data_IF_578454652211
#
_entry.id   IF_578454652211
#
_cell.length_a   1.000
_cell.length_b   1.000
_cell.length_c   1.000
_cell.angle_alpha   90.00
_cell.angle_beta   90.00
_cell.angle_gamma   90.00
#
_symmetry.space_group_name_H-M   'P 1'
#
loop_
_entity.id
_entity.type
_entity.pdbx_description
1 polymer ?
#
# COMPACT_ATOMS: atom_id res chain seq x y z
N UNK A 1 -8.57 -6.76 -4.38
CA UNK A 1 -9.34 -5.96 -5.38
C UNK A 1 -10.53 -7.13 -5.21
N UNK A 2 -11.46 -6.19 -5.43
CA UNK A 2 -12.99 -6.61 -5.77
C UNK A 2 -13.36 -7.03 -6.70
N UNK A 3 -13.55 -8.55 -7.26
CA UNK A 3 -13.78 -9.04 -8.73
C UNK A 3 -15.61 -8.78 -8.59
N UNK A 4 -15.66 -8.96 -10.03
CA UNK A 4 -17.20 -9.37 -10.87
C UNK A 4 -18.42 -9.85 -9.53
N UNK A 5 -17.65 -10.93 -9.02
CA UNK A 5 -19.11 -12.09 -8.34
C UNK A 5 -18.14 -11.63 -6.91
N UNK A 6 -17.38 -10.91 -6.69
CA UNK A 6 -16.93 -11.18 -4.84
C UNK A 6 -17.73 -9.88 -4.53
N UNK A 7 -18.64 -9.35 -3.59
CA UNK A 7 -18.52 -8.09 -2.62
C UNK A 7 -17.55 -7.97 -1.91
N UNK A 8 -17.18 -8.28 -1.40
CA UNK A 8 -15.44 -8.22 -0.21
C UNK A 8 -14.66 -7.75 -0.98
N UNK A 9 -13.63 -6.15 -0.34
CA UNK A 9 -14.44 -5.71 0.87
C UNK A 9 -15.35 -4.90 0.83
N UNK A 10 -15.98 -5.37 1.77
CA UNK A 10 -17.68 -4.88 2.19
C UNK A 10 -17.45 -3.35 2.59
N UNK A 11 -16.45 -2.80 3.20
CA UNK A 11 -16.42 -1.39 3.59
C UNK A 11 -14.51 -1.59 3.80
N UNK A 12 -14.09 -0.22 2.71
CA UNK A 12 -12.96 0.82 2.62
C UNK A 12 -13.04 1.87 2.88
N UNK A 13 -11.87 2.06 4.37
CA UNK A 13 -11.67 3.32 4.80
C UNK A 13 -9.97 3.88 4.64
N UNK A 14 -9.94 5.00 3.99
CA UNK A 14 -9.17 5.85 3.61
C UNK A 14 -8.39 7.25 4.32
N UNK A 15 -7.04 7.35 4.32
CA UNK A 15 -6.79 8.53 5.28
C UNK A 15 -7.10 10.19 4.93
N UNK A 16 -8.03 10.08 3.04
CA UNK A 16 -8.46 11.19 2.95
C UNK A 16 -9.86 11.53 3.56
N UNK A 17 -10.67 10.90 4.45
CA UNK A 17 -11.62 11.25 5.27
C UNK A 17 -11.36 11.67 6.32
N UNK A 18 -11.95 12.06 6.96
CA UNK A 18 -12.34 12.13 8.82
C UNK A 18 -12.94 10.91 8.98
N UNK A 19 -12.37 9.86 9.78
CA UNK A 19 -12.48 8.90 10.47
C UNK A 19 -13.61 9.01 11.70
N UNK A 20 -14.67 8.63 11.83
CA UNK A 20 -15.44 8.44 13.03
C UNK A 20 -15.96 6.88 13.60
N UNK A 21 -15.47 6.58 14.26
CA UNK A 21 -15.65 5.75 15.52
C UNK A 21 -16.80 5.31 15.38
N UNK A 22 -17.68 6.28 16.00
CA UNK A 22 -19.23 5.78 15.55
C UNK A 22 -19.89 5.70 14.74
N UNK A 23 -19.59 6.36 13.50
CA UNK A 23 -19.84 5.91 12.36
C UNK A 23 -19.51 4.53 11.51
N UNK A 24 -18.20 4.49 12.15
CA UNK A 24 -18.01 2.85 11.98
C UNK A 24 -18.27 1.97 12.46
N UNK A 25 -18.46 1.95 13.25
CA UNK A 25 -19.94 0.78 14.17
C UNK A 25 -21.08 0.61 13.70
N UNK A 26 -21.58 1.84 12.96
CA UNK A 26 -22.46 2.51 12.47
C UNK A 26 -22.50 1.00 11.34
N UNK A 27 -21.46 1.61 10.34
CA UNK A 27 -21.63 1.07 8.81
C UNK A 27 -21.05 -0.79 9.54
N UNK A 28 -20.34 -1.16 10.13
CA UNK A 28 -20.28 -2.72 10.21
C UNK A 28 -21.66 -3.11 10.37
N UNK A 29 -22.20 -2.14 11.92
CA UNK A 29 -23.65 -3.05 12.30
C UNK A 29 -24.17 -3.15 10.68
N UNK A 30 -24.61 -2.56 9.92
CA UNK A 30 -25.35 -2.02 8.85
C UNK A 30 -24.90 -3.31 8.16
N UNK A 31 -23.76 -3.25 7.52
CA UNK A 31 -23.35 -4.73 6.45
C UNK A 31 -23.01 -6.34 7.60
N UNK A 32 -23.80 -5.84 9.23
CA UNK A 32 -23.84 -7.23 9.22
C UNK A 32 -25.16 -7.69 9.33
N UNK A 33 -26.84 -6.90 9.13
CA UNK A 33 -27.67 -7.43 8.65
C UNK A 33 -27.67 -7.75 7.37
N UNK A 34 -26.80 -7.62 6.34
CA UNK A 34 -26.60 -7.98 5.04
C UNK A 34 -26.34 -9.23 4.52
N UNK A 35 -24.61 -9.09 5.47
CA UNK A 35 -23.95 -10.38 5.08
C UNK A 35 -23.17 -11.31 6.42
N UNK A 36 -23.72 -12.80 6.39
CA UNK A 36 -23.30 -13.36 8.19
C UNK A 36 -21.65 -12.73 8.14
N UNK A 37 -20.53 -12.57 7.48
CA UNK A 37 -19.43 -12.20 8.03
C UNK A 37 -18.89 -10.86 6.74
N UNK A 38 -18.27 -10.34 7.21
CA UNK A 38 -17.96 -9.00 6.34
C UNK A 38 -15.96 -8.89 6.67
N UNK A 39 -15.54 -8.23 5.61
CA UNK A 39 -14.37 -7.66 5.53
C UNK A 39 -14.01 -6.00 5.49
N UNK A 40 -13.68 -5.84 6.16
CA UNK A 40 -13.08 -4.38 6.38
C UNK A 40 -12.08 -4.02 6.19
N UNK A 41 -11.62 -3.45 5.07
CA UNK A 41 -10.28 -2.55 4.64
C UNK A 41 -10.45 -1.27 5.38
N UNK A 42 -9.10 -1.05 6.22
CA UNK A 42 -8.28 0.31 6.66
C UNK A 42 -7.00 0.86 6.57
N UNK A 43 -7.05 2.11 6.40
CA UNK A 43 -5.49 2.27 5.89
C UNK A 43 -5.01 2.40 7.41
N UNK A 44 -4.00 2.28 7.89
CA UNK A 44 -3.13 2.71 8.92
C UNK A 44 -3.14 4.04 9.62
N UNK A 45 -3.15 5.08 8.43
CA UNK A 45 -3.47 6.41 8.33
C UNK A 45 -4.55 6.86 8.90
N UNK A 46 -5.55 6.55 9.22
CA UNK A 46 -6.81 7.31 9.80
C UNK A 46 -6.25 7.54 10.71
N UNK A 47 -7.49 9.12 10.69
CA UNK A 47 -6.99 10.15 11.51
C UNK A 47 -9.07 10.80 11.49
N UNK A 48 -9.28 11.32 12.52
CA UNK A 48 -9.91 11.95 13.09
C UNK A 48 -10.15 13.74 12.52
N UNK A 49 -11.55 14.08 12.80
CA UNK A 49 -11.39 15.42 12.29
C UNK A 49 -10.65 16.37 12.87
N UNK A 50 -9.71 16.22 13.50
CA UNK A 50 -9.02 16.92 14.15
C UNK A 50 -7.42 16.33 14.57
N UNK A 51 -7.28 15.63 13.05
CA UNK A 51 -6.12 15.03 12.57
C UNK A 51 -5.31 14.15 13.71
N UNK A 52 -5.66 13.98 14.66
CA UNK A 52 -4.79 12.82 15.30
C UNK A 52 -5.90 11.46 14.79
N UNK A 53 -4.29 10.54 14.77
CA UNK A 53 -4.25 9.64 14.45
C UNK A 53 -4.99 8.59 15.34
N UNK A 54 -6.04 7.47 14.59
CA UNK A 54 -6.79 6.83 15.66
C UNK A 54 -5.97 5.67 16.09
N UNK A 55 -4.59 5.01 15.52
CA UNK A 55 -3.72 4.32 16.10
C UNK A 55 -2.84 4.99 17.03
N UNK A 56 -2.88 6.42 17.02
CA UNK A 56 -1.95 7.27 17.96
C UNK A 56 -2.17 7.48 19.25
N UNK A 57 -2.47 6.13 20.16
CA UNK A 57 -2.35 5.95 21.57
C UNK A 57 -1.14 5.33 21.91
N UNK A 58 -0.40 5.12 21.05
CA UNK A 58 0.79 4.22 20.91
C UNK A 58 2.00 4.51 20.31
N UNK A 59 1.87 5.93 19.38
CA UNK A 59 2.81 6.01 18.15
C UNK A 59 3.81 6.55 18.34
N UNK A 60 5.10 6.16 18.00
CA UNK A 60 6.98 6.25 18.37
C UNK A 60 6.82 7.35 17.49
N UNK A 61 7.44 8.32 17.29
CA UNK A 61 8.13 9.28 16.45
C UNK A 61 9.27 8.76 15.68
N UNK A 62 9.35 8.65 14.56
CA UNK A 62 10.59 8.25 14.16
C UNK A 62 11.94 9.38 14.49
N UNK A 63 13.17 9.31 13.69
CA UNK A 63 14.18 9.96 13.95
C UNK A 63 14.36 11.26 12.53
N UNK A 64 13.04 11.28 12.06
CA UNK A 64 12.83 12.11 10.98
C UNK A 64 11.13 12.76 11.57
N UNK A 65 10.69 12.75 12.38
CA UNK A 65 9.70 13.56 13.09
C UNK A 65 8.14 12.49 12.50
N UNK A 66 8.19 11.54 11.56
CA UNK A 66 7.00 10.72 11.46
C UNK A 66 6.29 9.98 12.28
N UNK A 67 5.13 10.03 12.65
CA UNK A 67 4.86 9.11 13.59
C UNK A 67 4.80 8.00 12.78
N UNK A 68 5.13 7.12 13.37
CA UNK A 68 5.02 5.28 13.41
C UNK A 68 3.55 4.72 13.53
N UNK A 69 2.92 4.29 12.76
CA UNK A 69 1.42 3.91 12.65
C UNK A 69 1.89 2.75 12.97
N UNK A 70 0.88 2.25 14.04
CA UNK A 70 0.81 0.91 14.28
C UNK A 70 -0.42 0.39 15.13
N UNK A 71 -1.45 -0.69 14.74
CA UNK A 71 -2.75 -1.06 16.04
C UNK A 71 -3.55 -0.78 15.69
N UNK A 72 -3.90 0.25 14.31
CA UNK A 72 -5.37 0.70 13.91
C UNK A 72 -6.17 -0.39 14.07
N UNK A 73 -5.95 -1.72 13.43
CA UNK A 73 -6.54 -3.00 13.37
C UNK A 73 -6.91 -3.54 14.66
N UNK A 74 -6.10 -3.07 15.94
CA UNK A 74 -6.04 -3.97 17.00
C UNK A 74 -7.50 -2.95 17.65
N UNK A 75 -7.05 -1.77 17.74
CA UNK A 75 -8.28 -1.00 18.07
C UNK A 75 -9.39 -1.26 17.75
N UNK A 76 -9.50 -1.43 16.49
CA UNK A 76 -10.98 -1.15 15.62
C UNK A 76 -11.49 -2.46 16.33
N UNK A 77 -10.64 -4.08 15.88
CA UNK A 77 -11.23 -4.76 16.82
C UNK A 77 -12.08 -4.82 18.04
N UNK A 78 -10.98 -3.96 18.98
CA UNK A 78 -11.46 -4.07 20.24
C UNK A 78 -12.80 -3.02 20.36
N UNK A 79 -12.72 -2.10 19.77
CA UNK A 79 -14.36 -1.76 19.34
C UNK A 79 -15.41 -2.41 18.80
N UNK A 80 -15.29 -2.93 17.69
CA UNK A 80 -16.02 -4.16 17.32
C UNK A 80 -16.68 -5.19 18.22
N UNK A 81 -15.72 -5.40 19.18
CA UNK A 81 -16.00 -6.64 19.80
C UNK A 81 -16.75 -6.37 20.91
N UNK A 82 -16.48 -5.48 21.83
CA UNK A 82 -17.51 -4.33 22.64
C UNK A 82 -18.42 -3.96 22.46
N UNK A 83 -18.67 -3.23 21.32
CA UNK A 83 -20.21 -1.96 20.50
C UNK A 83 -21.03 -3.05 19.85
N UNK A 84 -20.72 -4.27 19.57
CA UNK A 84 -21.26 -5.38 18.70
C UNK A 84 -21.31 -7.07 19.33
N UNK A 85 -20.17 -7.40 19.90
CA UNK A 85 -20.10 -8.84 20.66
C UNK A 85 -19.95 -9.40 19.93
N UNK A 86 -19.73 -9.57 18.75
CA UNK A 86 -19.01 -10.20 17.30
C UNK A 86 -17.70 -10.36 17.35
N UNK A 87 -17.14 -12.08 17.06
CA UNK A 87 -16.00 -11.92 17.12
C UNK A 87 -15.25 -11.77 15.62
N UNK A 88 -13.66 -10.94 15.84
CA UNK A 88 -13.28 -10.02 15.03
C UNK A 88 -11.74 -10.48 14.87
N UNK A 89 -11.32 -10.79 13.43
CA UNK A 89 -10.07 -10.54 13.51
C UNK A 89 -9.05 -9.54 12.85
N UNK A 90 -8.30 -9.14 13.65
CA UNK A 90 -7.07 -8.14 12.55
C UNK A 90 -6.27 -8.72 12.34
N UNK A 91 -6.05 -8.05 10.75
CA UNK A 91 -4.88 -8.66 9.97
C UNK A 91 -4.06 -7.98 9.88
N UNK A 92 -2.62 -7.63 10.31
CA UNK A 92 -1.61 -6.23 9.63
C UNK A 92 -0.85 -7.58 8.97
N UNK A 93 -0.98 -7.46 7.60
CA UNK A 93 0.00 -8.01 6.69
C UNK A 93 1.87 -7.25 6.63
N UNK A 94 2.45 -6.32 6.93
CA UNK A 94 3.27 -5.63 7.29
C UNK A 94 4.37 -6.06 6.35
N UNK A 95 5.20 -6.68 6.69
CA UNK A 95 6.65 -7.53 6.20
C UNK A 95 6.21 -8.34 5.35
N UNK A 96 4.87 -9.07 6.19
CA UNK A 96 4.83 -10.64 5.41
C UNK A 96 4.64 -9.94 4.04
N UNK A 97 3.11 -9.04 3.80
CA UNK A 97 3.24 -8.66 2.32
C UNK A 97 3.99 -8.40 1.38
N UNK A 98 4.75 -7.33 2.09
CA UNK A 98 6.10 -6.87 1.39
C UNK A 98 7.13 -7.90 0.84
N UNK A 99 7.31 -9.20 1.49
CA UNK A 99 8.32 -10.22 1.54
C UNK A 99 7.62 -11.41 0.35
N UNK A 100 6.37 -11.24 0.07
CA UNK A 100 5.44 -12.31 -0.38
C UNK A 100 5.69 -12.16 -2.04
N UNK A 101 6.95 -12.62 -2.64
CA UNK A 101 7.14 -12.38 -4.30
C UNK A 101 6.49 -13.26 -5.08
N UNK A 102 5.64 -14.31 -3.91
CA UNK A 102 5.36 -15.69 -5.17
C UNK A 102 3.94 -14.59 -5.24
N UNK A 103 3.39 -13.81 -4.54
CA UNK A 103 1.77 -12.86 -5.02
C UNK A 103 1.86 -12.06 -5.60
N UNK A 104 2.97 -11.17 -5.97
CA UNK A 104 3.64 -10.34 -6.83
C UNK A 104 2.74 -9.68 -8.17
N UNK A 105 2.32 -8.81 -8.68
CA UNK A 105 1.71 -9.06 -10.21
C UNK A 105 2.53 -8.30 -11.22
N UNK A 106 2.76 -9.20 -11.91
CA UNK A 106 3.71 -9.13 -13.47
C UNK A 106 4.10 -7.37 -13.54
N UNK A 107 3.14 -6.02 -13.50
CA UNK A 107 2.79 -5.18 -13.61
C UNK A 107 4.04 -4.42 -12.77
N UNK A 108 3.41 -4.80 -11.59
CA UNK A 108 4.75 -4.16 -9.98
C UNK A 108 5.71 -4.60 -9.95
N UNK A 109 6.46 -6.06 -10.81
CA UNK A 109 7.36 -6.74 -10.84
C UNK A 109 8.24 -5.50 -11.85
N UNK A 110 7.70 -5.74 -13.13
CA UNK A 110 8.52 -4.98 -14.12
C UNK A 110 8.56 -3.44 -14.51
N UNK A 111 8.06 -2.52 -13.67
CA UNK A 111 7.66 -1.06 -13.33
C UNK A 111 8.42 -0.88 -12.06
N UNK A 112 9.02 -1.88 -11.15
CA UNK A 112 10.18 -1.65 -9.98
C UNK A 112 11.40 -2.05 -10.64
N UNK A 113 11.47 -2.96 -11.42
CA UNK A 113 12.60 -3.67 -12.02
C UNK A 113 13.36 -2.53 -12.91
N UNK A 114 12.20 -1.75 -13.81
CA UNK A 114 12.64 -0.58 -14.78
C UNK A 114 12.95 0.56 -13.93
N UNK A 115 12.61 0.69 -13.12
CA UNK A 115 12.87 1.82 -12.25
C UNK A 115 13.83 1.95 -11.70
N UNK A 116 14.39 0.53 -11.03
CA UNK A 116 16.05 0.36 -10.50
C UNK A 116 16.48 0.72 -11.56
N UNK A 117 16.43 0.09 -13.01
CA UNK A 117 17.55 -0.18 -14.52
C UNK A 117 17.51 1.66 -14.60
N UNK A 118 16.69 2.58 -14.34
CA UNK A 118 16.73 3.82 -14.93
C UNK A 118 17.99 4.55 -13.21
N UNK A 119 17.63 4.13 -12.15
CA UNK A 119 18.34 4.66 -10.99
C UNK A 119 20.04 4.31 -11.00
N UNK A 120 20.21 2.91 -11.55
CA UNK A 120 21.39 2.69 -12.31
C UNK A 120 22.29 3.54 -13.42
N UNK A 121 21.49 3.39 -14.52
CA UNK A 121 21.78 4.16 -15.22
C UNK A 121 22.38 5.95 -15.23
N UNK A 122 21.23 6.75 -14.27
CA UNK A 122 21.54 7.79 -13.97
C UNK A 122 22.91 8.05 -13.50
N UNK A 123 22.98 6.74 -12.18
CA UNK A 123 24.20 7.09 -11.06
C UNK A 123 25.63 6.73 -12.01
N UNK A 124 25.25 5.49 -12.93
CA UNK A 124 26.77 5.57 -14.56
C UNK A 124 26.96 6.63 -14.83
N UNK A 125 25.70 7.48 -15.24
CA UNK A 125 25.79 8.97 -15.90
C UNK A 125 26.63 10.16 -15.40
N UNK A 126 26.81 9.69 -13.84
CA UNK A 126 27.12 10.79 -12.84
C UNK A 126 25.94 11.49 -12.80
N UNK A 127 24.79 11.32 -12.82
CA UNK A 127 23.55 12.17 -12.04
C UNK A 127 23.70 11.91 -10.84
N UNK A 128 23.78 13.09 -9.57
CA UNK A 128 22.98 13.10 -8.77
C UNK A 128 22.07 14.03 -7.84
N UNK A 129 21.44 13.31 -6.60
CA UNK A 129 20.60 14.42 -5.94
C UNK A 129 19.33 13.61 -7.20
N UNK A 130 19.13 12.82 -8.09
CA UNK A 130 17.94 12.33 -8.75
C UNK A 130 17.10 11.48 -8.33
N UNK A 131 15.74 11.13 -7.85
CA UNK A 131 15.05 9.79 -7.95
C UNK A 131 14.54 9.72 -9.22
N UNK A 132 14.21 7.76 -9.32
CA UNK A 132 13.72 7.54 -10.48
C UNK A 132 12.34 7.34 -9.95
N UNK A 133 11.13 8.05 -11.33
CA UNK A 133 9.81 7.89 -11.48
C UNK A 133 9.11 7.44 -12.65
N UNK A 134 8.08 7.09 -12.43
CA UNK A 134 7.23 6.80 -13.98
C UNK A 134 6.25 7.44 -13.62
N UNK A 135 5.84 8.12 -14.89
CA UNK A 135 4.49 8.43 -15.15
C UNK A 135 3.05 7.98 -16.21
N UNK A 136 2.19 7.89 -15.31
CA UNK A 136 1.34 7.22 -16.12
C UNK A 136 0.63 7.43 -17.46
N UNK A 137 1.04 7.40 -18.52
CA UNK A 137 0.85 8.11 -20.14
C UNK A 137 -0.72 7.53 -20.59
N UNK A 138 -1.17 6.76 -20.24
CA UNK A 138 -2.10 5.63 -20.63
C UNK A 138 -3.16 4.92 -19.69
N UNK A 139 -3.76 4.52 -19.58
CA UNK A 139 -4.78 3.92 -19.10
C UNK A 139 -5.75 2.50 -20.06
N UNK A 140 -5.98 2.75 -21.15
CA UNK A 140 -6.07 1.66 -22.16
C UNK A 140 -4.96 2.06 -23.60
N UNK A 141 -4.23 1.31 -23.70
CA UNK A 141 -4.14 -0.09 -23.07
C UNK A 141 -2.98 0.88 -22.10
N UNK A 142 -3.11 0.39 -20.90
CA UNK A 142 -1.76 0.80 -20.04
C UNK A 142 -0.35 1.00 -20.06
N UNK A 143 -0.56 2.33 -19.84
CA UNK A 143 1.45 2.21 -20.22
C UNK A 143 2.20 3.48 -19.30
N UNK A 144 3.45 3.22 -19.07
CA UNK A 144 4.08 4.26 -18.37
C UNK A 144 5.56 4.92 -18.66
N UNK A 145 6.03 5.92 -18.97
CA UNK A 145 6.98 6.45 -19.07
C UNK A 145 7.97 6.67 -17.55
N UNK A 146 8.96 6.21 -17.74
CA UNK A 146 10.55 6.25 -17.01
C UNK A 146 11.49 7.34 -16.73
N UNK A 147 11.56 8.05 -15.81
CA UNK A 147 12.34 9.33 -15.79
C UNK A 147 13.25 9.51 -14.83
N UNK A 148 13.52 10.51 -14.59
CA UNK A 148 14.89 11.08 -13.14
C UNK A 148 14.13 12.23 -12.85
N UNK A 149 13.43 12.56 -12.03
CA UNK A 149 13.05 13.84 -11.03
C UNK A 149 14.19 13.89 -10.32
N UNK A 150 14.12 15.65 -9.56
CA UNK A 150 15.32 15.71 -8.53
C UNK A 150 14.80 15.04 -7.18
N UNK A 151 15.64 15.19 -6.14
CA UNK A 151 14.96 14.34 -5.01
C UNK A 151 14.05 15.48 -3.92
N UNK A 152 14.77 16.85 -4.31
CA UNK A 152 13.86 17.94 -3.26
C UNK A 152 12.55 18.22 -4.10
N UNK A 153 11.88 17.40 -5.54
CA UNK A 153 10.84 17.99 -5.62
C UNK A 153 9.79 16.74 -5.21
N UNK A 154 10.47 15.94 -4.95
CA UNK A 154 9.28 14.51 -4.56
C UNK A 154 10.06 14.02 -2.70
N UNK A 155 11.10 14.93 -2.67
CA UNK A 155 11.09 14.14 -0.96
C UNK A 155 9.67 15.22 0.15
N UNK A 156 9.35 14.17 0.64
CA UNK A 156 8.44 15.08 1.70
C UNK A 156 6.99 15.46 1.20
N UNK A 157 6.45 14.88 -0.34
CA UNK A 157 5.19 14.97 -1.08
C UNK A 157 4.68 13.78 -0.86
N UNK A 158 3.05 14.30 -0.98
CA UNK A 158 2.52 13.19 -0.64
C UNK A 158 1.42 13.52 -2.01
N UNK A 159 1.15 12.05 -2.93
CA UNK A 159 -0.11 11.81 -3.45
C UNK A 159 -0.85 11.29 -2.96
N UNK A 160 -2.50 12.26 -2.46
CA UNK A 160 -3.45 11.97 -2.50
C UNK A 160 -4.54 11.09 -3.39
N UNK A 161 -5.53 10.47 -2.86
CA UNK A 161 -6.20 9.63 -3.65
C UNK A 161 -7.93 11.02 -3.53
N UNK A 162 -7.60 11.59 -5.00
CA UNK A 162 -8.64 12.53 -5.10
C UNK A 162 -10.21 11.75 -4.32
N UNK A 163 -10.57 13.01 -3.75
CA UNK A 163 -12.01 12.84 -3.28
C UNK A 163 -12.87 12.16 -3.91
N UNK A 164 -13.12 12.43 -5.09
CA UNK A 164 -13.79 11.57 -6.31
C UNK A 164 -13.98 10.59 -6.07
N UNK A 165 -12.74 10.00 -5.72
CA UNK A 165 -13.11 8.53 -5.75
C UNK A 165 -12.95 7.82 -4.78
N UNK A 166 -13.12 8.28 -3.38
CA UNK A 166 -14.08 8.34 -2.38
C UNK A 166 -15.64 8.02 -2.56
N UNK A 167 -16.48 6.79 -2.07
CA UNK A 167 -17.81 7.29 -2.06
C UNK A 167 -18.37 8.50 -1.07
N UNK A 168 -19.50 9.23 -1.46
CA UNK A 168 -19.98 10.48 -0.40
C UNK A 168 -20.38 9.83 1.02
N UNK A 169 -20.12 9.13 1.37
CA UNK A 169 -20.24 7.85 2.81
C UNK A 169 -18.71 8.19 3.18
N UNK A 170 -17.78 7.81 2.43
CA UNK A 170 -16.47 7.99 3.03
C UNK A 170 -16.20 6.32 3.50
N UNK A 171 -16.50 5.33 3.06
CA UNK A 171 -16.94 4.12 3.76
C UNK A 171 -16.38 2.95 2.22
N UNK A 172 -16.44 3.68 1.22
CA UNK A 172 -15.96 2.65 0.11
C UNK A 172 -15.87 3.76 -1.41
N UNK A 173 -15.01 2.83 -2.07
CA UNK A 173 -14.27 3.48 -3.39
C UNK A 173 -15.22 3.43 -4.59
N UNK A 174 -15.17 4.57 -5.14
CA UNK A 174 -15.58 4.57 -6.57
C UNK A 174 -14.97 3.64 -7.61
N UNK A 175 -15.69 3.37 -9.19
CA UNK A 175 -15.39 2.91 -10.02
C UNK A 175 -14.14 3.49 -10.56
N UNK A 176 -13.82 4.77 -10.70
CA UNK A 176 -12.58 5.20 -10.81
C UNK A 176 -11.24 5.08 -10.06
N UNK A 177 -11.55 4.98 -8.75
CA UNK A 177 -10.45 4.25 -8.30
C UNK A 177 -9.89 2.24 -8.44
N UNK A 178 -11.03 1.66 -8.66
CA UNK A 178 -10.71 0.27 -9.12
C UNK A 178 -9.97 0.59 -11.01
N UNK A 179 -10.81 1.47 -11.77
CA UNK A 179 -10.29 1.35 -12.85
C UNK A 179 -8.77 1.35 -12.70
N UNK A 180 -8.79 2.88 -12.05
CA UNK A 180 -7.09 3.13 -11.93
C UNK A 180 -5.92 2.01 -11.50
N UNK A 181 -6.68 1.06 -10.21
CA UNK A 181 -5.89 0.17 -9.67
C UNK A 181 -5.09 -1.34 -10.47
N UNK A 182 -6.66 -1.66 -11.06
CA UNK A 182 -6.87 -2.48 -12.04
C UNK A 182 -5.28 -3.09 -12.85
N UNK A 183 -4.59 -2.16 -13.53
CA UNK A 183 -3.75 -2.13 -14.39
C UNK A 183 -2.43 -3.19 -13.63
N UNK A 184 -2.81 -2.07 -12.36
CA UNK A 184 -1.23 -2.62 -11.24
C UNK A 184 -1.49 -3.84 -10.62
N UNK A 185 -2.55 -4.48 -11.10
CA UNK A 185 -2.82 -6.12 -9.89
C UNK A 185 -2.35 -7.13 -11.14
N UNK A 186 -2.10 -6.66 -12.12
CA UNK A 186 -2.24 -7.95 -13.74
C UNK A 186 -1.41 -8.42 -13.60
N UNK A 187 -0.90 -9.70 -14.69
CA UNK A 187 0.22 -10.62 -14.67
C UNK A 187 0.30 -11.23 -13.74
N UNK A 188 1.11 -12.70 -13.78
CA UNK A 188 1.16 -13.37 -12.95
C UNK A 188 2.96 -13.27 -12.94
N UNK A 189 3.73 -13.36 -12.01
CA UNK A 189 5.23 -13.29 -11.89
C UNK A 189 5.57 -15.37 -11.56
N UNK A 190 6.28 -15.37 -12.67
CA UNK A 190 6.86 -17.17 -12.34
C UNK A 190 8.04 -17.34 -11.32
N UNK A 191 7.56 -17.31 -9.96
CA UNK A 191 8.37 -16.93 -9.20
C UNK A 191 9.13 -18.89 -9.27
N UNK A 192 10.54 -18.73 -9.18
CA UNK A 192 11.43 -19.74 -9.63
C UNK A 192 11.34 -20.46 -7.92
N UNK A 193 11.00 -21.63 -7.95
CA UNK A 193 11.41 -22.31 -6.68
C UNK A 193 12.65 -23.77 -6.59
N UNK A 194 13.27 -23.51 -5.24
CA UNK A 194 14.45 -24.60 -5.25
C UNK A 194 13.58 -25.35 -3.86
N UNK A 195 13.64 -26.89 -4.11
CA UNK A 195 13.08 -27.58 -2.53
C UNK A 195 12.03 -27.00 -2.32
N UNK A 196 10.91 -26.57 -3.01
CA UNK A 196 9.38 -26.14 -2.17
C UNK A 196 9.30 -24.81 -1.38
N UNK A 197 11.02 -24.07 -1.33
CA UNK A 197 10.84 -22.48 -1.21
C UNK A 197 10.91 -21.57 -2.85
N UNK A 198 10.89 -20.58 -2.62
CA UNK A 198 11.23 -19.14 -3.33
C UNK A 198 12.36 -19.62 -3.40
N UNK A 199 12.82 -19.27 -4.72
CA UNK A 199 14.27 -19.17 -4.93
C UNK A 199 14.85 -17.60 -5.30
N UNK A 200 14.52 -17.19 -4.03
CA UNK A 200 15.75 -15.81 -3.87
C UNK A 200 16.86 -15.84 -4.49
N UNK A 201 17.17 -14.77 -5.01
CA UNK A 201 18.85 -14.18 -5.49
C UNK A 201 19.69 -13.81 -4.42
N UNK A 202 20.71 -14.04 -4.38
CA UNK A 202 21.97 -14.70 -3.53
C UNK A 202 22.96 -13.39 -3.75
N UNK A 203 22.66 -11.89 -3.61
CA UNK A 203 23.01 -10.78 -3.95
C UNK A 203 24.81 -10.86 -2.92
N UNK A 204 24.63 -11.95 -1.93
CA UNK A 204 26.44 -11.17 -1.26
C UNK A 204 27.96 -11.09 -2.29
N UNK A 205 27.60 -11.98 -3.12
CA UNK A 205 28.74 -12.26 -3.83
C UNK A 205 28.81 -11.02 -4.71
N UNK A 206 27.71 -10.06 -5.19
CA UNK A 206 27.90 -8.84 -5.65
C UNK A 206 28.16 -8.05 -5.21
N UNK A 207 28.56 -8.27 -3.29
CA UNK A 207 29.09 -7.08 -3.17
C UNK A 207 30.48 -6.65 -3.28
N UNK A 208 30.64 -5.00 -3.86
CA UNK A 208 31.86 -4.79 -4.17
C UNK A 208 32.93 -4.25 -3.16
N UNK A 209 32.33 -3.69 -2.29
CA UNK A 209 33.29 -3.37 -0.86
C UNK A 209 34.29 -4.04 -0.66
N UNK A 210 34.77 -5.42 -0.72
CA UNK A 210 35.74 -5.94 -0.80
C UNK A 210 36.67 -5.76 -2.27
N UNK A 211 36.48 -5.21 -3.00
CA UNK A 211 37.53 -4.94 -4.08
C UNK A 211 38.46 -4.37 -3.22
N UNK A 212 39.66 -4.04 -2.67
CA UNK A 212 40.33 -2.92 -2.21
C UNK A 212 40.80 -2.18 -3.57
N UNK A 213 40.41 -0.89 -3.54
CA UNK A 213 40.90 0.19 -4.75
C UNK A 213 42.55 0.09 -4.20
N UNK A 214 43.14 -0.49 -5.11
CA UNK A 214 45.05 -0.75 -4.75
C UNK A 214 44.56 0.85 -6.12
N UNK A 215 45.89 1.44 -4.66
CA UNK A 215 46.25 3.25 -5.28
C UNK A 215 47.33 2.79 -6.66
#
# INVERSE_FOLDING_TARGET
>A
ARQEDMVAPHLIYLPEVDFSVEQFVSDVKAKLEEYNSIIVVVSEGIHDKDGNYISAQHSKVDEFGHAQLSGTGAYLKSVIEKEIGCKVRALEPSVIQRSAGHISSLTDVEEAFNLGTIAVRAAVSGKSGVFSTLRRISDKPYSVEYSTENVAVVANTEKLVPRSWINPEGNDVTQDMVDYLRPLIEGVVQTPYRNGLPDYIDVRHLDVRKQKYSD
#
